data_IF_689424034436
#
_entry.id   IF_689424034436
#
_cell.length_a   1.000
_cell.length_b   1.000
_cell.length_c   1.000
_cell.angle_alpha   90.00
_cell.angle_beta   90.00
_cell.angle_gamma   90.00
#
_symmetry.space_group_name_H-M   'P 1'
#
loop_
_entity.id
_entity.type
_entity.pdbx_description
1 polymer ?
#
# COMPACT_ATOMS: atom_id res chain seq x y z
N UNK A 1 16.02 -10.00 -0.78
CA UNK A 1 14.13 -9.19 -0.86
C UNK A 1 13.51 -9.88 -1.88
N UNK A 2 12.76 -10.44 -0.50
CA UNK A 2 11.33 -10.96 -0.74
C UNK A 2 10.21 -10.39 -2.29
N UNK A 3 10.03 -11.25 -3.03
CA UNK A 3 9.50 -11.27 -4.40
C UNK A 3 8.22 -10.87 -4.04
N UNK A 4 7.90 -9.81 -3.70
CA UNK A 4 6.18 -9.39 -3.54
C UNK A 4 5.75 -9.13 -5.00
N UNK A 5 4.73 -9.80 -5.05
CA UNK A 5 4.29 -9.64 -6.49
C UNK A 5 3.22 -8.68 -6.33
N UNK A 6 4.05 -7.41 -7.55
CA UNK A 6 3.46 -6.15 -7.76
C UNK A 6 2.04 -6.41 -8.53
N UNK A 7 0.61 -5.79 -8.07
CA UNK A 7 -0.38 -5.76 -9.14
C UNK A 7 -0.14 -4.68 -9.92
N UNK A 8 -0.92 -5.08 -11.58
CA UNK A 8 -0.98 -4.17 -12.52
C UNK A 8 -0.81 -3.06 -12.00
N UNK A 9 -1.65 -2.45 -11.44
CA UNK A 9 -2.06 -0.63 -10.64
C UNK A 9 -0.51 -0.50 -10.42
N UNK A 10 0.33 -1.33 -9.16
CA UNK A 10 1.11 -1.19 -8.45
C UNK A 10 3.01 -1.10 -9.26
N UNK A 11 2.98 -1.91 -10.31
CA UNK A 11 3.59 -1.90 -11.61
C UNK A 11 3.61 -0.68 -12.52
N UNK A 12 2.41 0.08 -12.32
CA UNK A 12 1.90 1.60 -13.23
C UNK A 12 2.34 1.98 -12.47
N UNK A 13 2.12 2.56 -11.14
CA UNK A 13 3.14 3.19 -10.09
C UNK A 13 4.46 3.43 -10.21
N UNK A 14 5.13 2.36 -10.32
CA UNK A 14 5.99 2.33 -10.16
C UNK A 14 6.69 3.20 -11.55
N UNK A 15 6.20 2.84 -12.79
CA UNK A 15 6.83 3.33 -14.61
C UNK A 15 6.77 5.01 -14.20
N UNK A 16 5.13 5.55 -13.47
CA UNK A 16 4.83 6.53 -13.72
C UNK A 16 6.09 7.18 -12.48
N UNK A 17 6.38 6.54 -11.41
CA UNK A 17 7.48 7.99 -10.51
C UNK A 17 8.60 7.70 -11.40
N UNK A 18 8.65 6.29 -12.43
CA UNK A 18 10.54 6.82 -12.97
C UNK A 18 10.13 7.78 -14.40
N UNK A 19 8.94 7.98 -14.93
CA UNK A 19 8.46 9.17 -15.77
C UNK A 19 8.51 10.20 -15.17
N UNK A 20 7.85 10.79 -13.94
CA UNK A 20 8.15 11.88 -13.20
C UNK A 20 9.92 12.42 -12.27
N UNK A 21 10.62 11.31 -12.16
CA UNK A 21 11.94 12.17 -11.69
C UNK A 21 12.63 11.62 -13.39
N UNK A 22 12.05 10.93 -14.76
CA UNK A 22 13.15 11.73 -16.00
C UNK A 22 12.62 13.32 -16.13
N UNK A 23 11.13 13.38 -15.76
CA UNK A 23 10.76 14.83 -16.27
C UNK A 23 11.93 15.69 -15.13
N UNK A 24 11.76 15.52 -13.65
CA UNK A 24 12.77 16.24 -13.48
C UNK A 24 14.37 16.52 -13.62
N UNK A 25 14.92 15.54 -14.10
CA UNK A 25 16.20 15.67 -14.38
C UNK A 25 15.90 15.83 -15.79
N UNK A 26 14.98 16.63 -16.70
CA UNK A 26 15.13 17.26 -18.01
C UNK A 26 15.59 16.07 -18.60
N UNK A 27 15.59 14.90 -18.31
CA UNK A 27 16.22 13.51 -19.40
C UNK A 27 15.54 14.08 -20.87
N UNK A 28 15.78 13.60 -21.85
CA UNK A 28 15.24 14.17 -22.96
C UNK A 28 14.79 12.39 -23.79
N UNK A 29 13.93 12.25 -24.39
CA UNK A 29 13.25 11.18 -24.18
C UNK A 29 14.29 10.01 -24.83
N UNK A 30 14.93 10.06 -25.29
CA UNK A 30 16.42 9.00 -25.30
C UNK A 30 17.26 8.75 -24.16
N UNK A 31 17.31 9.43 -22.94
CA UNK A 31 18.36 9.54 -22.42
C UNK A 31 17.58 8.52 -21.13
N UNK A 32 17.81 7.47 -20.90
CA UNK A 32 17.51 6.37 -20.02
C UNK A 32 17.69 6.81 -18.45
N UNK A 33 16.78 6.63 -17.54
CA UNK A 33 17.44 7.01 -16.11
C UNK A 33 18.65 6.60 -15.54
N UNK A 34 19.47 7.10 -14.82
CA UNK A 34 20.49 6.32 -14.52
C UNK A 34 20.25 4.85 -13.37
N UNK A 35 20.93 4.06 -13.91
CA UNK A 35 20.27 2.30 -13.17
C UNK A 35 20.69 2.91 -11.02
N UNK A 36 20.91 3.80 -10.59
CA UNK A 36 20.94 4.34 -9.26
C UNK A 36 19.57 5.02 -9.05
N UNK A 37 19.58 5.73 -9.82
CA UNK A 37 18.19 6.80 -9.62
C UNK A 37 16.90 5.81 -9.84
N UNK A 38 17.03 4.96 -10.35
CA UNK A 38 15.67 3.70 -10.71
C UNK A 38 15.93 2.94 -9.59
N UNK A 39 16.82 2.66 -8.90
CA UNK A 39 16.73 2.30 -7.91
C UNK A 39 16.62 2.61 -6.32
N UNK A 40 16.44 4.00 -6.53
CA UNK A 40 16.19 5.24 -5.26
C UNK A 40 14.64 5.38 -5.34
N UNK A 41 14.35 5.69 -6.49
CA UNK A 41 13.41 5.51 -7.16
C UNK A 41 11.93 4.11 -6.31
N UNK A 42 12.64 3.39 -6.96
CA UNK A 42 11.80 1.71 -6.92
C UNK A 42 11.68 1.66 -5.60
N UNK A 43 12.76 1.35 -4.49
CA UNK A 43 12.82 1.23 -3.33
C UNK A 43 11.94 1.88 -2.25
N UNK A 44 11.87 3.37 -2.87
CA UNK A 44 10.76 4.70 -2.51
C UNK A 44 8.95 4.11 -2.70
N UNK A 45 8.96 4.33 -3.85
CA UNK A 45 7.41 3.84 -3.97
C UNK A 45 7.09 1.95 -3.79
N UNK A 46 8.29 0.94 -3.46
CA UNK A 46 8.17 0.37 -2.98
C UNK A 46 7.73 -0.06 -1.10
N UNK A 47 8.32 1.09 -0.82
CA UNK A 47 8.00 1.19 0.76
C UNK A 47 6.59 1.87 0.68
N UNK A 48 6.62 2.99 -0.08
CA UNK A 48 4.63 4.02 0.19
C UNK A 48 3.94 2.16 -0.16
N UNK A 49 3.82 1.84 -1.39
CA UNK A 49 3.33 0.24 -1.59
C UNK A 49 2.71 -0.26 -0.10
N UNK A 50 3.93 -0.47 0.79
CA UNK A 50 3.72 -1.59 1.51
C UNK A 50 3.26 -0.65 3.15
N UNK A 51 3.40 0.81 2.88
CA UNK A 51 2.70 1.32 4.20
C UNK A 51 1.18 1.34 4.01
N UNK A 52 0.88 1.64 2.47
CA UNK A 52 -0.49 1.95 2.08
C UNK A 52 -1.15 0.26 2.26
N UNK A 53 -0.64 -0.82 2.08
CA UNK A 53 -1.45 -2.19 2.28
C UNK A 53 -1.67 -2.33 3.91
N UNK A 54 -0.48 -1.53 4.72
CA UNK A 54 -0.34 -2.05 5.94
C UNK A 54 -1.47 -0.99 6.95
N UNK A 55 -1.77 0.02 6.26
CA UNK A 55 -3.14 1.32 6.30
C UNK A 55 -4.06 0.17 6.34
N UNK A 56 -4.55 -0.71 5.25
CA UNK A 56 -5.72 -0.47 4.57
C UNK A 56 -5.86 -2.39 5.49
N UNK A 57 -4.93 -2.93 5.42
CA UNK A 57 -5.16 -4.18 6.96
C UNK A 57 -5.46 -3.72 8.32
N UNK A 58 -4.36 -2.53 8.81
CA UNK A 58 -5.49 -2.01 9.85
C UNK A 58 -6.37 -1.66 9.57
N UNK A 59 -6.73 -1.00 8.73
CA UNK A 59 -8.17 -0.44 9.07
C UNK A 59 -9.03 -1.63 8.54
N UNK A 60 -8.98 -2.80 7.66
CA UNK A 60 -9.78 -3.58 7.60
C UNK A 60 -10.32 -4.46 9.46
N UNK A 61 -9.34 -4.48 9.66
CA UNK A 61 -8.84 -5.18 11.17
C UNK A 61 -9.80 -4.58 12.42
N UNK A 62 -9.71 -2.93 12.24
CA UNK A 62 -10.73 -2.10 13.20
C UNK A 62 -12.05 -2.11 12.46
N UNK A 63 -12.21 -2.19 11.62
CA UNK A 63 -13.25 -2.43 11.00
C UNK A 63 -14.57 -3.97 11.35
N UNK A 64 -13.50 -4.61 11.03
CA UNK A 64 -13.85 -6.00 11.67
C UNK A 64 -14.04 -6.17 13.50
N UNK A 65 -13.03 -5.60 14.17
CA UNK A 65 -13.41 -5.85 15.45
C UNK A 65 -14.75 -4.44 16.23
N UNK A 66 -14.55 -3.44 15.35
CA UNK A 66 -15.97 -2.85 15.61
C UNK A 66 -17.62 -3.87 15.34
N UNK A 67 -17.93 -4.05 13.88
CA UNK A 67 -18.66 -4.95 13.80
C UNK A 67 -18.93 -6.41 14.78
N UNK A 68 -18.04 -6.67 15.14
CA UNK A 68 -18.02 -7.77 15.87
C UNK A 68 -18.57 -7.47 17.51
N UNK A 69 -18.10 -5.92 17.87
CA UNK A 69 -18.50 -5.59 19.44
C UNK A 69 -20.19 -5.65 18.83
N UNK A 70 -20.35 -4.68 18.08
CA UNK A 70 -22.21 -4.64 17.87
C UNK A 70 -22.62 -6.00 17.61
N UNK A 71 -22.28 -6.76 17.14
CA UNK A 71 -23.33 -8.29 17.10
C UNK A 71 -22.66 -8.92 18.60
N UNK A 72 -22.19 -8.74 19.43
CA UNK A 72 -21.97 -8.77 20.63
C UNK A 72 -23.33 -8.88 21.73
N UNK A 73 -24.91 -7.82 20.95
CA UNK A 73 -25.20 -7.97 22.25
C UNK A 73 -26.48 -9.22 22.70
N UNK A 74 -25.34 -9.74 23.83
CA UNK A 74 -26.53 -10.66 24.41
C UNK A 74 -27.14 -10.17 25.43
N UNK A 75 -28.43 -10.12 25.11
CA UNK A 75 -29.25 -10.03 26.55
C UNK A 75 -29.61 -11.54 27.05
N UNK A 76 -29.15 -11.45 28.28
CA UNK A 76 -29.23 -12.52 28.89
C UNK A 76 -30.85 -12.28 30.05
N UNK A 77 -31.83 -13.00 29.99
CA UNK A 77 -33.05 -12.71 30.73
C UNK A 77 -32.34 -13.21 32.44
N UNK A 78 -32.30 -12.32 33.09
CA UNK A 78 -32.42 -12.50 34.68
C UNK A 78 -33.27 -13.60 35.39
N UNK A 79 -32.87 -14.54 35.52
CA UNK A 79 -33.46 -16.14 35.73
C UNK A 79 -33.92 -16.18 37.58
N UNK A 80 -35.15 -15.63 37.29
CA UNK A 80 -35.91 -15.18 38.66
C UNK A 80 -36.07 -17.20 39.09
N UNK A 81 -35.48 -16.79 40.72
CA UNK A 81 -35.42 -17.81 40.90
C UNK A 81 -36.42 -17.65 42.27
#
# INVERSE_FOLDING_TARGET
>A
MSWMKLTEAERKRINDAYAAQAAQLKLSGRDELPREVKRKVRVKVLRMIRAERKARTAKAQRTKAYRAAENTFTWQPARRR
#
